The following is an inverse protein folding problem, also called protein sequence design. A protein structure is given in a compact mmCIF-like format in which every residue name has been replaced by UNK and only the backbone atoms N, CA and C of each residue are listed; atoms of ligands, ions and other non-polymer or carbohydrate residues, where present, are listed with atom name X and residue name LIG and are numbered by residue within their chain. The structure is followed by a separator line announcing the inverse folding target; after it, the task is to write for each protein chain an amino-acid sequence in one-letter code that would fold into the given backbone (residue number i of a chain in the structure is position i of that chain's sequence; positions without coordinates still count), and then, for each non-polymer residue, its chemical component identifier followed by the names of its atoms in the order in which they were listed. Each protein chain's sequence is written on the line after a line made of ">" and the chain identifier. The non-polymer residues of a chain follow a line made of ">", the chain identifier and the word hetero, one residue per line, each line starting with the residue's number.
data_IF_967263366995
#
_entry.id   IF_967263366995
#
_cell.length_a   1.000
_cell.length_b   1.000
_cell.length_c   1.000
_cell.angle_alpha   90.00
_cell.angle_beta   90.00
_cell.angle_gamma   90.00
#
_symmetry.space_group_name_H-M   'P 1'
#
loop_
_entity.id
_entity.type
_entity.pdbx_description
1 polymer ?
#
# COMPACT_ATOMS: atom_id res chain seq x y z
N UNK A 1 -22.02 -21.62 45.80
CA UNK A 1 -20.81 -20.26 45.83
C UNK A 1 -19.84 -20.80 45.22
N UNK A 2 -18.92 -22.08 45.03
CA UNK A 2 -17.57 -22.09 44.26
C UNK A 2 -17.68 -22.11 42.14
N UNK A 3 -19.51 -22.54 41.96
CA UNK A 3 -19.36 -22.89 40.69
C UNK A 3 -19.98 -20.94 40.21
N UNK A 4 -20.38 -20.69 40.99
CA UNK A 4 -20.70 -19.39 40.62
C UNK A 4 -19.37 -18.10 40.27
N UNK A 5 -18.53 -18.34 41.04
CA UNK A 5 -17.39 -17.38 41.27
C UNK A 5 -16.84 -17.95 40.02
N UNK A 6 -16.32 -19.08 39.05
CA UNK A 6 -16.27 -19.92 38.24
C UNK A 6 -16.82 -19.39 36.99
N UNK A 7 -18.23 -19.27 36.95
CA UNK A 7 -19.11 -18.83 35.91
C UNK A 7 -18.84 -17.40 35.62
N UNK A 8 -18.94 -16.28 37.16
CA UNK A 8 -18.61 -14.97 36.56
C UNK A 8 -17.03 -14.42 35.91
N UNK A 9 -16.27 -15.77 36.41
CA UNK A 9 -14.92 -15.66 35.33
C UNK A 9 -14.54 -15.77 34.11
N UNK A 10 -15.47 -17.07 33.74
CA UNK A 10 -15.65 -17.33 32.45
C UNK A 10 -16.37 -16.20 31.65
N UNK A 11 -17.40 -15.62 32.24
CA UNK A 11 -18.21 -14.21 31.36
C UNK A 11 -17.10 -13.47 31.01
N UNK A 12 -16.16 -12.83 32.20
CA UNK A 12 -15.26 -11.27 32.36
C UNK A 12 -14.26 -12.13 31.27
N UNK A 13 -14.20 -13.11 30.55
CA UNK A 13 -13.12 -13.97 29.59
C UNK A 13 -13.53 -14.04 28.32
N UNK A 14 -14.95 -14.12 28.29
CA UNK A 14 -15.70 -13.93 27.27
C UNK A 14 -15.68 -12.42 26.98
N UNK A 15 -16.03 -11.66 27.48
CA UNK A 15 -15.91 -10.45 27.43
C UNK A 15 -14.84 -9.54 27.15
N UNK A 16 -14.13 -9.79 27.76
CA UNK A 16 -12.50 -9.56 27.33
C UNK A 16 -12.08 -10.11 25.94
N UNK A 17 -12.26 -11.59 25.43
CA UNK A 17 -11.93 -11.67 23.94
C UNK A 17 -12.39 -11.50 23.08
N UNK A 18 -14.14 -10.86 23.39
CA UNK A 18 -15.24 -10.26 22.39
C UNK A 18 -14.60 -8.83 22.35
N UNK A 19 -14.25 -8.59 23.13
CA UNK A 19 -13.57 -7.24 23.00
C UNK A 19 -12.26 -6.56 22.31
N UNK A 20 -11.58 -7.85 22.35
CA UNK A 20 -10.17 -8.11 22.12
C UNK A 20 -10.62 -8.59 20.32
N UNK A 21 -11.32 -9.03 20.00
CA UNK A 21 -12.04 -9.41 18.63
C UNK A 21 -12.41 -8.51 17.85
N UNK A 22 -12.87 -7.50 18.61
CA UNK A 22 -13.85 -6.43 17.64
C UNK A 22 -12.38 -5.41 17.76
N UNK A 23 -11.33 -5.42 18.61
CA UNK A 23 -10.16 -4.37 18.24
C UNK A 23 -9.67 -4.54 16.71
N UNK A 24 -9.15 -6.26 17.10
CA UNK A 24 -8.42 -6.47 16.36
C UNK A 24 -8.82 -7.18 14.84
N UNK A 25 -10.59 -6.87 14.46
CA UNK A 25 -11.09 -6.84 13.21
C UNK A 25 -10.90 -5.26 12.90
N UNK A 26 -11.53 -4.28 13.66
CA UNK A 26 -11.10 -3.21 13.29
C UNK A 26 -9.42 -2.75 13.27
N UNK A 27 -8.80 -3.46 13.27
CA UNK A 27 -7.18 -2.94 12.59
C UNK A 27 -7.35 -3.69 11.34
N UNK A 28 -7.43 -5.00 11.75
CA UNK A 28 -7.39 -5.98 10.15
C UNK A 28 -8.25 -5.02 8.86
N UNK A 29 -9.32 -4.11 9.29
CA UNK A 29 -9.93 -3.63 8.71
C UNK A 29 -9.02 -2.52 8.19
N UNK A 30 -8.68 -1.37 8.79
CA UNK A 30 -7.89 -0.45 8.52
C UNK A 30 -7.00 -1.05 7.68
N UNK A 31 -5.68 -1.75 8.10
CA UNK A 31 -4.88 -2.22 7.30
C UNK A 31 -5.10 -2.66 6.04
N UNK A 32 -6.20 -3.61 5.80
CA UNK A 32 -6.53 -3.98 4.47
C UNK A 32 -7.50 -2.66 3.79
N UNK A 33 -7.93 -1.55 4.07
CA UNK A 33 -7.98 -0.31 3.67
C UNK A 33 -6.94 0.00 2.57
N UNK A 34 -5.73 0.15 3.78
CA UNK A 34 -4.64 0.92 3.52
C UNK A 34 -4.05 0.45 2.16
N UNK A 35 -4.22 -1.56 2.44
CA UNK A 35 -3.44 -1.66 1.48
C UNK A 35 -4.11 -1.94 -0.05
N UNK A 36 -5.32 -2.18 0.02
CA UNK A 36 -6.21 -1.80 -1.07
C UNK A 36 -5.63 -0.49 -2.04
N UNK A 37 -5.99 0.65 -1.45
CA UNK A 37 -4.98 1.85 -1.76
C UNK A 37 -3.24 1.68 -2.31
N UNK A 38 -3.24 1.40 -1.52
CA UNK A 38 -1.67 0.97 -2.18
C UNK A 38 -1.30 0.05 -3.54
N UNK A 39 -2.39 -0.89 -3.45
CA UNK A 39 -2.39 -1.49 -4.61
C UNK A 39 -2.98 -0.88 -6.14
N UNK A 40 -3.91 0.01 -5.56
CA UNK A 40 -4.10 1.16 -7.11
C UNK A 40 -3.16 1.99 -6.77
N UNK A 41 -2.39 2.12 -5.84
CA UNK A 41 -1.03 3.69 -6.27
C UNK A 41 -0.29 2.92 -7.18
N UNK A 42 0.27 1.50 -6.81
CA UNK A 42 0.58 1.17 -7.48
C UNK A 42 0.74 0.35 -9.11
N UNK A 43 -0.71 -0.27 -9.29
CA UNK A 43 -1.51 -0.54 -10.54
C UNK A 43 -1.59 0.99 -11.47
N UNK A 44 -1.50 1.92 -10.83
CA UNK A 44 -1.87 3.42 -11.79
C UNK A 44 -0.16 3.51 -12.35
N UNK A 45 0.77 3.80 -11.21
CA UNK A 45 2.09 3.86 -11.62
C UNK A 45 2.50 2.62 -12.65
N UNK A 46 2.21 1.64 -12.44
CA UNK A 46 2.22 0.58 -13.64
C UNK A 46 2.27 0.84 -14.89
N UNK A 47 0.55 1.10 -15.27
CA UNK A 47 0.07 1.99 -15.89
C UNK A 47 0.87 3.33 -16.89
N UNK A 48 1.25 3.99 -16.00
CA UNK A 48 1.80 5.26 -16.50
C UNK A 48 3.55 4.90 -16.62
N UNK A 49 3.88 3.66 -16.38
CA UNK A 49 5.10 3.27 -17.14
C UNK A 49 5.11 2.58 -18.47
N UNK A 50 3.98 1.85 -18.05
CA UNK A 50 3.97 1.17 -19.32
C UNK A 50 3.26 1.75 -20.41
N UNK A 51 2.96 2.80 -20.46
CA UNK A 51 2.24 4.07 -21.27
C UNK A 51 3.67 4.41 -22.17
N UNK A 52 4.27 5.08 -21.00
CA UNK A 52 5.78 5.69 -21.60
C UNK A 52 6.37 4.86 -22.21
N UNK A 53 6.75 3.81 -21.37
CA UNK A 53 7.28 2.47 -22.65
C UNK A 53 6.90 2.54 -23.89
N UNK A 54 5.28 2.08 -24.05
CA UNK A 54 4.75 2.08 -25.38
C UNK A 54 5.29 3.32 -26.35
N UNK A 55 5.04 4.50 -25.87
CA UNK A 55 5.37 5.39 -26.61
C UNK A 55 6.57 5.86 -27.24
N UNK A 56 7.53 5.59 -26.08
CA UNK A 56 8.85 5.40 -26.31
C UNK A 56 8.99 4.11 -27.40
N UNK A 57 8.77 3.14 -27.83
CA UNK A 57 9.21 2.13 -28.76
C UNK A 57 8.53 2.46 -30.27
N UNK A 58 7.16 3.56 -30.20
CA UNK A 58 6.68 3.57 -31.23
C UNK A 58 7.42 5.01 -31.77
N UNK A 59 7.94 6.00 -31.23
CA UNK A 59 8.91 6.88 -31.66
C UNK A 59 9.86 6.24 -32.89
N UNK A 60 10.09 7.36 -34.19
CA UNK A 60 10.88 6.78 -35.24
C UNK A 60 12.67 7.00 -34.62
N UNK A 61 13.52 6.17 -35.41
CA UNK A 61 14.99 6.28 -34.96
C UNK A 61 15.62 7.78 -34.34
N UNK A 62 15.52 8.71 -34.72
CA UNK A 62 15.67 9.94 -34.95
C UNK A 62 15.15 10.49 -33.49
N UNK A 63 14.10 10.68 -33.75
CA UNK A 63 12.82 11.23 -32.57
C UNK A 63 13.22 10.24 -31.38
N UNK A 64 13.49 9.11 -31.22
CA UNK A 64 13.96 8.46 -29.91
C UNK A 64 15.23 8.98 -29.64
N UNK A 65 16.36 9.04 -30.23
CA UNK A 65 17.98 9.62 -30.26
C UNK A 65 17.33 10.65 -29.37
N UNK A 66 16.73 12.28 -29.50
CA UNK A 66 16.10 12.88 -29.10
C UNK A 66 15.56 13.06 -27.85
N UNK A 67 14.67 11.94 -27.48
CA UNK A 67 13.53 11.96 -26.84
C UNK A 67 14.17 11.10 -25.57
N UNK A 68 15.28 10.28 -26.07
CA UNK A 68 16.07 9.41 -24.27
C UNK A 68 16.57 10.30 -23.53
N UNK A 69 16.64 11.56 -23.44
CA UNK A 69 17.05 12.32 -22.27
C UNK A 69 15.68 12.65 -21.52
N UNK A 70 14.71 13.22 -22.09
CA UNK A 70 13.63 13.46 -21.70
C UNK A 70 12.76 12.02 -21.25
N UNK A 71 12.91 10.97 -21.61
CA UNK A 71 12.32 9.66 -21.37
C UNK A 71 13.05 9.19 -20.16
N UNK A 72 14.69 9.01 -19.87
CA UNK A 72 15.54 9.04 -18.60
C UNK A 72 14.89 10.01 -17.57
N UNK A 73 14.36 11.12 -17.63
CA UNK A 73 14.28 12.15 -16.63
C UNK A 73 12.94 11.44 -16.28
N UNK A 74 11.90 11.33 -17.26
CA UNK A 74 10.35 11.15 -16.75
C UNK A 74 10.28 9.30 -16.08
N UNK A 75 11.32 8.71 -16.83
CA UNK A 75 11.59 7.49 -15.58
C UNK A 75 12.30 8.03 -14.12
N UNK A 76 13.29 8.61 -14.17
CA UNK A 76 13.95 8.80 -12.93
C UNK A 76 13.31 9.83 -12.08
N UNK A 77 11.96 10.73 -12.44
CA UNK A 77 11.14 11.07 -11.95
C UNK A 77 9.90 10.28 -11.07
N UNK A 78 10.01 9.15 -12.22
CA UNK A 78 8.81 7.60 -12.04
C UNK A 78 9.60 7.40 -10.25
N UNK A 79 10.51 7.26 -11.04
CA UNK A 79 11.44 5.78 -9.87
C UNK A 79 11.91 6.82 -8.44
N UNK A 80 11.77 8.80 -8.81
CA UNK A 80 11.97 9.13 -7.55
C UNK A 80 10.62 9.51 -6.61
N UNK A 81 9.71 9.59 -7.40
CA UNK A 81 7.90 9.37 -6.20
C UNK A 81 7.96 8.04 -5.79
N UNK A 82 8.83 6.60 -6.69
CA UNK A 82 8.39 5.38 -6.05
C UNK A 82 9.38 5.72 -4.50
N UNK A 83 10.24 6.16 -5.03
CA UNK A 83 11.42 6.39 -3.67
C UNK A 83 10.90 6.99 -2.43
N UNK A 84 10.08 8.24 -3.33
CA UNK A 84 9.46 9.22 -2.01
C UNK A 84 8.66 8.12 -1.09
N UNK A 85 7.44 7.54 -2.03
CA UNK A 85 6.02 6.52 -1.10
C UNK A 85 6.94 5.30 -0.40
N UNK A 86 8.01 4.96 -0.95
CA UNK A 86 8.94 3.85 0.11
C UNK A 86 9.61 4.78 1.48
N UNK A 87 10.16 5.74 1.51
CA UNK A 87 10.67 7.02 2.52
C UNK A 87 9.60 7.34 3.33
N UNK A 88 8.46 8.20 3.11
CA UNK A 88 7.88 8.82 4.05
C UNK A 88 7.21 7.77 5.12
N UNK A 89 7.20 6.60 4.61
CA UNK A 89 7.28 5.58 6.19
C UNK A 89 8.28 5.83 6.95
N UNK A 90 9.24 5.72 6.85
CA UNK A 90 10.45 5.60 7.12
C UNK A 90 10.47 6.66 8.58
N UNK A 91 10.15 8.04 8.13
CA UNK A 91 9.56 9.32 9.24
C UNK A 91 8.43 9.56 9.67
N UNK A 92 7.58 8.21 9.93
CA UNK A 92 6.26 8.73 10.25
C UNK A 92 6.03 6.74 11.15
N UNK A 93 7.23 6.19 11.36
CA UNK A 93 7.49 5.04 11.96
C UNK A 93 8.63 5.43 13.39
#
# INVERSE_FOLDING_TARGET
>A
ERDIKREDKLMEEIQHLMDENEYLKGMLSKETDRLKKREEELANVFKMLDTTLTDFMHLESVSKLASLGDFMHRLEITVDQFGNVLKSKRLNS
#
